data_IF_181847160512
#
_entry.id   IF_181847160512
#
_cell.length_a   1.000
_cell.length_b   1.000
_cell.length_c   1.000
_cell.angle_alpha   90.00
_cell.angle_beta   90.00
_cell.angle_gamma   90.00
#
_symmetry.space_group_name_H-M   'P 1'
#
loop_
_entity.id
_entity.type
_entity.pdbx_description
1 polymer ?
#
# COMPACT_ATOMS: atom_id res chain seq x y z
N UNK A 1 41.31 26.90 17.74
CA UNK A 1 40.98 25.64 18.01
C UNK A 1 40.12 26.01 18.49
N UNK A 2 38.78 25.86 18.53
CA UNK A 2 37.35 25.84 18.85
C UNK A 2 36.37 24.28 18.63
N UNK A 3 36.30 23.28 18.88
CA UNK A 3 35.55 21.85 17.85
C UNK A 3 34.38 22.06 18.53
N UNK A 4 33.03 23.17 17.59
CA UNK A 4 31.79 22.68 18.12
C UNK A 4 31.32 21.23 17.60
N UNK A 5 30.83 20.39 18.44
CA UNK A 5 30.43 19.02 18.36
C UNK A 5 28.97 19.35 18.63
N UNK A 6 28.24 19.51 17.20
CA UNK A 6 26.89 19.32 16.90
C UNK A 6 26.19 17.98 17.87
N UNK A 7 25.59 17.38 18.69
CA UNK A 7 24.90 16.53 18.86
C UNK A 7 23.08 16.56 18.08
N UNK A 8 23.04 16.29 16.85
CA UNK A 8 21.47 16.13 16.83
C UNK A 8 21.10 14.35 15.95
N UNK A 9 21.45 13.43 16.31
CA UNK A 9 21.12 11.95 16.12
C UNK A 9 19.89 11.56 16.47
N UNK A 10 18.84 12.25 17.80
CA UNK A 10 18.06 12.16 18.13
C UNK A 10 16.74 11.94 17.76
N UNK A 11 16.48 12.71 16.83
CA UNK A 11 15.23 13.35 16.55
C UNK A 11 14.35 11.91 15.60
N UNK A 12 14.99 11.13 14.87
CA UNK A 12 14.42 10.19 14.05
C UNK A 12 13.81 8.78 14.45
N UNK A 13 13.85 8.74 16.09
CA UNK A 13 13.95 7.71 16.29
C UNK A 13 12.35 7.76 17.01
N UNK A 14 11.96 8.62 17.48
CA UNK A 14 10.38 9.13 18.61
C UNK A 14 9.05 8.60 17.61
N UNK A 15 9.26 8.57 16.27
CA UNK A 15 7.96 8.39 15.62
C UNK A 15 7.67 6.69 14.91
N UNK A 16 8.33 5.93 15.76
CA UNK A 16 7.72 4.49 15.56
C UNK A 16 6.80 4.13 16.25
N UNK A 17 5.44 4.02 15.83
CA UNK A 17 4.36 3.50 16.75
C UNK A 17 5.09 2.12 16.81
N UNK A 18 5.01 1.37 17.93
CA UNK A 18 5.05 0.54 18.65
C UNK A 18 4.63 -0.78 18.22
N UNK A 19 4.49 -1.13 16.77
CA UNK A 19 4.30 -1.84 16.24
C UNK A 19 4.76 -3.66 16.57
N UNK A 20 4.12 -3.99 17.42
CA UNK A 20 4.59 -5.12 17.69
C UNK A 20 3.76 -6.17 17.10
N UNK A 21 4.78 -6.63 15.53
CA UNK A 21 4.64 -6.91 14.71
C UNK A 21 5.70 -7.42 13.58
N UNK A 22 5.79 -8.79 13.09
CA UNK A 22 6.86 -8.59 11.65
C UNK A 22 7.03 -7.20 10.98
N UNK A 23 8.12 -6.94 10.29
CA UNK A 23 8.55 -5.53 10.06
C UNK A 23 7.15 -5.51 9.04
N UNK A 24 7.03 -4.53 8.28
CA UNK A 24 6.00 -4.48 6.90
C UNK A 24 7.11 -5.10 5.80
N UNK A 25 6.86 -6.16 5.31
CA UNK A 25 7.73 -5.99 3.62
C UNK A 25 7.07 -5.08 2.68
N UNK A 26 8.88 -3.95 2.19
CA UNK A 26 8.04 -3.52 1.34
C UNK A 26 8.87 -4.20 -0.07
N UNK A 27 8.56 -3.66 -1.08
CA UNK A 27 8.78 -4.30 -2.34
C UNK A 27 9.98 -3.29 -3.07
N UNK A 28 10.60 -3.92 -4.29
CA UNK A 28 11.16 -2.32 -5.09
C UNK A 28 10.05 -1.78 -6.15
N UNK A 29 11.12 -0.57 -5.93
CA UNK A 29 9.96 0.54 -6.58
C UNK A 29 9.68 0.42 -7.81
N UNK A 30 10.20 0.00 -9.01
CA UNK A 30 10.47 -0.24 -10.01
C UNK A 30 8.95 -1.48 -10.36
N UNK A 31 8.50 -2.30 -9.28
CA UNK A 31 7.82 -3.26 -9.58
C UNK A 31 6.34 -2.07 -8.99
N UNK A 32 6.68 -0.95 -8.11
CA UNK A 32 5.69 -0.02 -7.76
C UNK A 32 4.83 0.90 -9.25
N UNK A 33 6.15 1.20 -9.51
CA UNK A 33 6.28 2.10 -10.51
C UNK A 33 5.12 1.64 -11.98
N UNK A 34 5.26 0.74 -11.72
CA UNK A 34 4.26 -0.05 -13.02
C UNK A 34 2.79 -0.15 -12.88
N UNK A 35 2.15 -0.14 -11.61
CA UNK A 35 1.01 -0.30 -11.26
C UNK A 35 0.43 1.13 -11.47
N UNK A 36 -0.46 0.97 -12.74
CA UNK A 36 -0.92 1.91 -13.62
C UNK A 36 -2.58 2.59 -12.29
N UNK A 37 -2.71 1.92 -11.84
CA UNK A 37 -4.07 1.63 -10.87
C UNK A 37 -4.20 1.51 -9.83
N UNK A 38 -4.92 2.11 -8.49
CA UNK A 38 -4.90 0.86 -7.50
C UNK A 38 -5.12 -0.01 -7.28
N UNK A 39 -6.24 -0.98 -8.34
CA UNK A 39 -6.02 -1.95 -8.95
C UNK A 39 -4.99 -2.55 -8.73
N UNK A 40 -4.03 -2.20 -9.66
CA UNK A 40 -3.02 -3.27 -9.99
C UNK A 40 -2.14 -3.06 -8.84
N UNK A 41 -1.97 -2.12 -7.67
CA UNK A 41 -1.13 -2.25 -6.55
C UNK A 41 -1.84 -3.30 -5.59
N UNK A 42 -3.63 -2.94 -5.56
CA UNK A 42 -4.05 -4.19 -4.92
C UNK A 42 -3.75 -5.68 -5.14
N UNK A 43 -3.86 -6.06 -6.52
CA UNK A 43 -3.65 -6.86 -6.89
C UNK A 43 -2.00 -7.32 -7.02
N UNK A 44 -1.19 -6.84 -7.14
CA UNK A 44 0.27 -6.95 -6.85
C UNK A 44 0.39 -7.03 -5.30
N UNK A 45 -0.06 -6.51 -4.68
CA UNK A 45 -0.02 -6.69 -3.11
C UNK A 45 -0.71 -8.04 -2.98
N UNK A 46 -1.53 -8.85 -3.31
CA UNK A 46 -1.93 -10.61 -3.42
C UNK A 46 -1.09 -11.14 -4.01
N UNK A 47 -0.73 -10.99 -5.44
CA UNK A 47 0.42 -11.69 -5.58
C UNK A 47 1.14 -12.18 -5.07
N UNK A 48 1.81 -10.90 -4.46
CA UNK A 48 3.06 -10.94 -3.41
C UNK A 48 2.93 -10.99 -2.18
N UNK A 49 1.71 -11.89 -1.72
CA UNK A 49 1.48 -12.23 -0.08
C UNK A 49 2.37 -13.15 0.14
N UNK A 50 2.96 -12.95 1.69
CA UNK A 50 3.64 -13.80 2.86
C UNK A 50 2.69 -15.12 2.25
N UNK A 51 1.81 -15.51 2.82
CA UNK A 51 0.73 -16.66 3.08
C UNK A 51 0.57 -17.51 1.39
N UNK A 52 1.38 -17.88 1.16
CA UNK A 52 0.85 -18.14 -0.33
C UNK A 52 -0.27 -18.90 -0.83
N UNK A 53 -0.41 -19.49 0.17
CA UNK A 53 -1.70 -20.55 0.29
C UNK A 53 -2.82 -20.15 0.91
N UNK A 54 -2.94 -18.79 1.28
CA UNK A 54 -4.36 -17.72 1.45
C UNK A 54 -5.30 -18.08 0.53
N UNK A 55 -6.50 -18.01 1.19
CA UNK A 55 -7.58 -18.49 0.04
C UNK A 55 -8.37 -16.49 0.59
N UNK A 56 -8.73 -16.10 -0.74
CA UNK A 56 -10.11 -15.18 -1.04
C UNK A 56 -11.07 -14.66 0.59
N UNK A 57 -11.22 -15.97 0.68
CA UNK A 57 -12.50 -16.45 2.18
C UNK A 57 -11.89 -15.84 3.29
N UNK A 58 -10.10 -16.39 3.40
CA UNK A 58 -9.79 -16.06 4.44
C UNK A 58 -9.17 -14.94 4.35
N UNK A 59 -9.00 -14.06 3.49
CA UNK A 59 -8.77 -12.63 3.50
C UNK A 59 -9.73 -12.17 3.85
N UNK A 60 -11.26 -12.11 3.15
CA UNK A 60 -12.44 -11.52 3.67
C UNK A 60 -12.42 -12.03 5.09
N UNK A 61 -12.15 -12.96 5.99
CA UNK A 61 -12.25 -13.16 7.41
C UNK A 61 -11.60 -12.64 7.75
N UNK A 62 -10.33 -12.33 7.66
CA UNK A 62 -8.87 -11.53 8.54
C UNK A 62 -9.33 -9.83 8.40
N UNK A 63 -9.64 -9.70 6.89
CA UNK A 63 -10.02 -8.25 6.64
C UNK A 63 -11.38 -7.60 7.38
N UNK A 64 -12.51 -8.33 7.77
CA UNK A 64 -13.97 -8.17 7.93
C UNK A 64 -14.32 -7.55 7.03
N UNK A 65 -14.01 -8.09 5.73
CA UNK A 65 -14.64 -7.92 4.40
C UNK A 65 -15.72 -8.44 3.92
N UNK A 66 -17.02 -8.13 3.25
CA UNK A 66 -17.97 -9.39 2.75
C UNK A 66 -17.04 -10.05 1.95
N UNK A 67 -17.22 -11.60 2.16
CA UNK A 67 -16.66 -12.58 1.26
C UNK A 67 -16.87 -12.23 -0.30
N UNK A 68 -17.90 -11.97 -0.80
CA UNK A 68 -18.44 -11.70 -2.03
C UNK A 68 -17.93 -10.70 -2.56
N UNK A 69 -17.28 -9.93 -2.33
CA UNK A 69 -16.94 -8.64 -3.13
C UNK A 69 -15.36 -8.24 -2.78
N UNK A 70 -14.74 -9.62 -2.50
CA UNK A 70 -13.38 -9.48 -2.03
C UNK A 70 -13.37 -10.14 -3.78
N UNK A 71 -13.74 -10.77 -4.37
CA UNK A 71 -13.46 -11.61 -5.49
C UNK A 71 -13.37 -10.35 -6.30
N UNK A 72 -13.99 -9.22 -6.06
CA UNK A 72 -14.49 -7.63 -7.29
C UNK A 72 -13.05 -7.02 -6.78
N UNK A 73 -12.72 -6.72 -5.38
CA UNK A 73 -11.65 -6.44 -4.60
C UNK A 73 -10.62 -6.48 -5.66
N UNK A 74 -10.20 -7.99 -5.48
CA UNK A 74 -8.94 -8.56 -6.12
C UNK A 74 -9.12 -9.36 -7.03
N UNK A 75 -8.77 -8.92 -8.51
CA UNK A 75 -9.21 -9.17 -9.62
C UNK A 75 -8.18 -8.02 -10.51
N UNK A 76 -7.47 -9.07 -11.44
CA UNK A 76 -6.74 -8.38 -12.25
C UNK A 76 -7.32 -7.23 -13.00
N UNK A 77 -8.99 -7.31 -14.01
CA UNK A 77 -9.26 -6.82 -14.45
C UNK A 77 -10.39 -5.85 -13.31
N UNK A 78 -10.32 -4.65 -14.31
CA UNK A 78 -11.27 -3.71 -13.43
C UNK A 78 -12.94 -3.50 -13.97
N UNK A 79 -12.92 -4.50 -15.24
CA UNK A 79 -14.07 -4.84 -15.86
C UNK A 79 -14.67 -6.22 -15.70
N UNK A 80 -15.87 -6.54 -15.66
CA UNK A 80 -16.31 -8.15 -15.33
C UNK A 80 -16.48 -8.03 -16.49
N UNK A 81 -17.34 -9.65 -17.04
CA UNK A 81 -17.51 -10.12 -18.81
C UNK A 81 -18.48 -8.99 -19.51
N UNK A 82 -19.35 -8.39 -18.19
CA UNK A 82 -20.48 -7.88 -18.78
C UNK A 82 -20.21 -5.96 -18.83
N UNK A 83 -18.87 -5.88 -18.88
CA UNK A 83 -18.71 -4.36 -19.05
C UNK A 83 -19.13 -3.40 -17.72
N UNK A 84 -19.15 -4.19 -16.59
CA UNK A 84 -19.62 -3.40 -15.36
C UNK A 84 -18.15 -3.34 -14.37
N UNK A 85 -17.75 -1.96 -14.24
CA UNK A 85 -16.56 -1.78 -13.33
C UNK A 85 -16.84 -2.70 -11.99
N UNK A 86 -16.01 -3.23 -11.57
CA UNK A 86 -15.61 -4.03 -10.38
C UNK A 86 -15.44 -3.06 -9.45
N UNK A 87 -15.88 -3.01 -7.76
CA UNK A 87 -15.76 -2.76 -6.70
C UNK A 87 -14.03 -2.25 -6.51
N UNK A 88 -13.56 -1.47 -5.87
CA UNK A 88 -12.67 -1.13 -5.76
C UNK A 88 -11.92 -1.61 -3.71
N UNK A 89 -11.09 -2.12 -3.47
CA UNK A 89 -10.92 -1.95 -2.14
C UNK A 89 -11.03 -0.75 -1.27
N UNK A 90 -11.84 -1.00 -0.12
CA UNK A 90 -12.46 0.38 0.66
C UNK A 90 -10.78 0.89 0.92
N UNK A 91 -11.26 2.05 1.83
CA UNK A 91 -9.71 2.81 1.57
C UNK A 91 -9.73 2.67 3.37
N UNK A 92 -10.60 2.70 4.06
CA UNK A 92 -10.56 2.45 5.14
C UNK A 92 -9.83 1.00 5.80
N UNK A 93 -9.96 -0.36 4.82
CA UNK A 93 -9.84 -1.43 4.52
C UNK A 93 -8.25 -1.53 4.10
N UNK A 94 -7.18 -0.51 3.75
CA UNK A 94 -5.98 -0.97 3.35
C UNK A 94 -5.30 -1.23 4.27
N UNK A 95 -5.43 -0.89 5.63
CA UNK A 95 -3.97 -1.17 6.14
C UNK A 95 -4.36 -2.64 6.97
N UNK A 96 -5.82 -3.11 7.20
CA UNK A 96 -6.37 -4.68 7.94
C UNK A 96 -5.77 -5.16 6.48
N UNK A 97 -5.80 -5.32 5.25
CA UNK A 97 -5.28 -5.45 4.38
C UNK A 97 -3.86 -6.17 4.14
N UNK A 98 -3.35 -4.43 4.27
CA UNK A 98 -1.64 -5.59 3.76
C UNK A 98 -1.22 -5.57 4.96
N UNK A 99 -1.55 -5.69 6.49
CA UNK A 99 -0.98 -6.47 7.20
C UNK A 99 -1.78 -8.37 7.10
N UNK A 100 -2.83 -8.14 6.66
CA UNK A 100 -2.97 -9.45 6.59
C UNK A 100 -2.38 -10.32 5.03
N UNK A 101 -1.82 -9.56 3.94
CA UNK A 101 -1.21 -9.93 2.96
C UNK A 101 0.47 -10.00 3.51
N UNK A 102 0.87 -9.10 4.28
CA UNK A 102 2.14 -9.44 5.11
C UNK A 102 2.71 -8.10 3.92
N UNK A 103 2.51 -6.92 3.49
CA UNK A 103 3.00 -6.55 2.51
C UNK A 103 2.54 -4.86 2.71
N UNK A 104 3.30 -3.58 2.13
CA UNK A 104 2.88 -2.54 1.98
C UNK A 104 2.79 -1.96 0.85
N UNK A 105 2.25 -2.97 -0.18
CA UNK A 105 2.13 -2.47 -1.72
C UNK A 105 1.56 -1.31 -1.69
N UNK A 106 0.02 -1.25 -1.50
CA UNK A 106 -0.63 -0.36 -1.84
C UNK A 106 -0.45 0.95 -0.36
N UNK A 107 0.07 0.51 0.48
CA UNK A 107 0.68 2.34 0.70
C UNK A 107 1.99 2.94 0.23
N UNK A 108 3.04 1.91 -0.19
CA UNK A 108 4.13 2.54 -1.11
C UNK A 108 3.59 3.30 -2.68
N UNK A 109 2.42 2.37 -2.96
CA UNK A 109 1.99 2.87 -4.24
C UNK A 109 1.53 4.34 -4.05
N UNK A 110 0.55 4.35 -3.40
CA UNK A 110 -0.58 5.98 -2.58
C UNK A 110 1.11 6.98 -2.26
N UNK A 111 2.04 6.34 -1.40
CA UNK A 111 2.90 7.60 -1.24
C UNK A 111 3.84 7.95 -3.10
N UNK A 112 4.26 7.32 -3.98
CA UNK A 112 4.52 7.41 -4.39
C UNK A 112 3.51 8.08 -5.65
N UNK A 113 2.62 8.27 -5.63
CA UNK A 113 1.82 8.80 -6.61
C UNK A 113 1.60 10.17 -5.59
N UNK A 114 1.34 10.32 -4.41
CA UNK A 114 1.59 11.62 -3.77
C UNK A 114 2.92 12.23 -3.69
N UNK A 115 3.71 11.68 -3.87
CA UNK A 115 5.08 12.23 -4.42
C UNK A 115 4.76 13.02 -5.53
N UNK A 116 5.14 12.58 -6.94
CA UNK A 116 4.37 13.10 -7.94
C UNK A 116 3.57 14.01 -7.97
N UNK A 117 2.47 14.05 -7.34
CA UNK A 117 1.06 15.30 -7.26
C UNK A 117 2.24 16.66 -6.52
N UNK A 118 2.59 15.57 -5.30
CA UNK A 118 3.07 17.22 -4.71
C UNK A 118 4.10 18.30 -5.38
N UNK A 119 5.06 17.38 -6.25
CA UNK A 119 6.04 18.16 -6.57
C UNK A 119 5.30 18.93 -8.05
N UNK A 120 4.09 18.42 -8.57
CA UNK A 120 3.37 19.65 -9.67
C UNK A 120 2.70 20.45 -9.05
N UNK A 121 2.40 20.71 -7.51
CA UNK A 121 1.97 21.71 -7.16
C UNK A 121 2.87 22.71 -6.65
N UNK A 122 4.09 22.44 -6.20
CA UNK A 122 5.07 22.90 -6.10
C UNK A 122 5.74 23.75 -7.43
N UNK A 123 5.53 22.89 -8.58
CA UNK A 123 5.99 23.89 -9.58
C UNK A 123 4.87 24.70 -10.38
N UNK A 124 3.53 24.23 -9.81
CA UNK A 124 2.32 25.64 -10.36
C UNK A 124 2.78 26.64 -9.42
N UNK A 125 3.41 26.65 -8.08
CA UNK A 125 3.58 27.55 -6.92
C UNK A 125 4.24 28.45 -7.49
N UNK A 126 5.43 28.23 -7.89
CA UNK A 126 6.65 28.49 -8.55
C UNK A 126 6.36 29.87 -9.71
N UNK A 127 5.58 29.52 -10.46
CA UNK A 127 5.21 30.29 -11.66
C UNK A 127 3.51 31.45 -10.93
#
# INVERSE_FOLDING_TARGET
MQTQTRPTSIAASALRPNREGPAPRFLPDELIAQCASFRDAVWLAWENRVVRNMTKRTLAEQCGLYAPHVTNFINEHAFDSKGKKRADLPADKIHEFELVVGNQVVSQWLIHRAELTLLEVVIANKR
#
